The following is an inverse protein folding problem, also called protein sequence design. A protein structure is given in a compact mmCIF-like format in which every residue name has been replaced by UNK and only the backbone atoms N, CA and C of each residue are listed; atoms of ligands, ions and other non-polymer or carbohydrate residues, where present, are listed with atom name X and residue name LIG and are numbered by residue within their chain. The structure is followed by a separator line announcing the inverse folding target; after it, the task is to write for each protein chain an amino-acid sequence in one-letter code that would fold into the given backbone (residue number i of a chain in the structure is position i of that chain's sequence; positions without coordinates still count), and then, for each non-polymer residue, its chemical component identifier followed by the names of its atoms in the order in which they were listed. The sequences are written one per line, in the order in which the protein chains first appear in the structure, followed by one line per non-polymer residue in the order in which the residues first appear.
data_IF_576661663372
#
_entry.id   IF_576661663372
#
_cell.length_a   1.000
_cell.length_b   1.000
_cell.length_c   1.000
_cell.angle_alpha   90.00
_cell.angle_beta   90.00
_cell.angle_gamma   90.00
#
_symmetry.space_group_name_H-M   'P 1'
#
loop_
_entity.id
_entity.type
_entity.pdbx_description
1 polymer ?
#
# COMPACT_ATOMS: atom_id res chain seq x y z
N UNK A 1 21.64 9.35 42.60
CA UNK A 1 21.97 10.21 41.71
C UNK A 1 21.47 9.62 40.47
N UNK A 2 20.60 10.48 39.32
CA UNK A 2 20.05 10.22 38.44
C UNK A 2 19.03 9.57 38.25
N UNK A 3 17.51 10.10 37.47
CA UNK A 3 16.42 9.34 37.66
C UNK A 3 16.09 8.41 36.28
N UNK A 4 15.00 7.44 36.88
CA UNK A 4 14.62 6.97 35.34
C UNK A 4 12.98 7.59 36.00
N UNK A 5 12.82 8.57 34.72
CA UNK A 5 11.33 8.85 34.25
C UNK A 5 11.49 9.03 32.78
N UNK A 6 10.70 7.84 32.58
CA UNK A 6 9.90 8.34 31.08
C UNK A 6 8.21 7.21 31.88
N UNK A 7 7.74 7.85 32.71
CA UNK A 7 5.96 7.85 32.43
C UNK A 7 5.33 8.08 30.85
N UNK A 8 4.36 7.90 30.21
CA UNK A 8 3.46 8.01 29.90
C UNK A 8 3.34 8.02 28.10
N UNK A 9 3.21 7.08 27.67
CA UNK A 9 1.87 7.27 26.75
C UNK A 9 1.62 7.92 25.57
N UNK A 10 1.85 6.56 24.38
CA UNK A 10 1.38 6.85 23.18
C UNK A 10 0.99 5.70 22.17
N UNK A 11 0.05 4.96 23.09
CA UNK A 11 -0.93 4.20 22.01
C UNK A 11 -1.45 5.26 21.14
N UNK A 12 -0.70 4.44 19.81
CA UNK A 12 -0.17 5.95 18.88
C UNK A 12 -0.77 4.81 17.79
N UNK A 13 -1.35 3.51 17.78
CA UNK A 13 -1.49 2.38 17.04
C UNK A 13 -2.85 1.66 17.13
N UNK A 14 -3.88 2.35 18.09
CA UNK A 14 -5.45 1.52 17.70
C UNK A 14 -6.18 2.59 16.20
N UNK A 15 -6.49 2.50 15.54
CA UNK A 15 -7.30 2.36 14.64
C UNK A 15 -7.61 1.11 13.41
N UNK A 16 -8.05 0.28 13.72
CA UNK A 16 -8.81 -0.47 13.39
C UNK A 16 -9.78 0.47 12.40
N UNK A 17 -10.03 -0.71 11.49
CA UNK A 17 -11.03 -0.03 10.44
C UNK A 17 -10.82 -0.11 8.70
N UNK A 18 -10.37 -0.94 8.34
CA UNK A 18 -10.88 -1.76 6.91
C UNK A 18 -12.40 -1.25 6.45
N UNK A 19 -12.54 -1.26 5.20
CA UNK A 19 -13.73 -1.24 5.08
C UNK A 19 -14.40 0.22 4.11
N UNK A 20 -14.09 0.70 2.95
CA UNK A 20 -14.54 1.57 2.33
C UNK A 20 -14.42 1.32 0.50
N UNK A 21 -13.66 1.39 -0.03
CA UNK A 21 -13.74 1.37 -1.16
C UNK A 21 -13.75 0.14 -2.19
N UNK A 22 -13.53 -1.09 -1.43
CA UNK A 22 -13.01 -2.27 -2.73
C UNK A 22 -14.76 -2.60 -2.92
N UNK A 23 -15.41 -2.68 -2.13
CA UNK A 23 -16.92 -3.09 -2.01
C UNK A 23 -17.94 -2.05 -3.29
N UNK A 24 -17.65 -0.73 -3.51
CA UNK A 24 -18.57 -0.14 -4.92
C UNK A 24 -18.51 -0.29 -5.95
N UNK A 25 -17.10 -1.11 -6.46
CA UNK A 25 -16.82 -1.19 -7.71
C UNK A 25 -17.69 -2.38 -8.29
N UNK A 26 -18.50 -2.85 -7.93
CA UNK A 26 -19.02 -4.66 -8.06
C UNK A 26 -20.62 -4.50 -8.28
N UNK A 27 -21.33 -3.38 -7.72
CA UNK A 27 -22.84 -3.90 -7.68
C UNK A 27 -23.09 -3.20 -8.83
N UNK A 28 -24.17 -3.81 -9.80
CA UNK A 28 -24.77 -3.53 -10.95
C UNK A 28 -26.34 -2.82 -10.35
N UNK A 29 -26.31 -2.77 -9.22
CA UNK A 29 -27.46 -2.01 -8.27
C UNK A 29 -27.05 -0.93 -8.05
N UNK A 30 -25.67 -0.33 -8.24
CA UNK A 30 -25.26 0.44 -7.55
C UNK A 30 -25.31 2.16 -7.82
N UNK A 31 -26.13 3.08 -7.39
CA UNK A 31 -26.49 4.80 -8.13
C UNK A 31 -24.76 4.99 -8.96
N UNK A 32 -23.51 4.67 -8.43
CA UNK A 32 -22.64 4.69 -8.80
C UNK A 32 -22.01 4.01 -10.03
N UNK A 33 -22.76 2.79 -10.57
CA UNK A 33 -22.23 1.76 -11.46
C UNK A 33 -21.93 2.24 -12.92
N UNK A 34 -22.17 3.51 -13.45
CA UNK A 34 -21.81 4.61 -14.51
C UNK A 34 -20.38 4.86 -14.14
N UNK A 35 -21.05 5.57 -13.22
CA UNK A 35 -19.25 6.37 -12.22
C UNK A 35 -18.20 5.39 -12.62
N UNK A 36 -17.97 4.50 -11.61
CA UNK A 36 -17.27 2.97 -11.60
C UNK A 36 -16.87 2.77 -12.90
N UNK A 37 -17.52 2.55 -13.87
CA UNK A 37 -17.27 1.92 -14.88
C UNK A 37 -16.27 2.88 -15.98
N UNK A 38 -16.62 4.37 -15.68
CA UNK A 38 -15.73 5.40 -16.26
C UNK A 38 -14.62 5.14 -15.65
N UNK A 39 -14.40 5.03 -14.20
CA UNK A 39 -13.20 5.05 -13.58
C UNK A 39 -12.43 3.88 -13.75
N UNK A 40 -12.93 2.94 -14.09
CA UNK A 40 -12.60 1.51 -14.50
C UNK A 40 -11.80 1.69 -15.94
N UNK A 41 -12.25 2.39 -16.68
CA UNK A 41 -12.02 2.65 -18.05
C UNK A 41 -10.80 3.70 -18.25
N UNK A 42 -10.83 5.02 -17.12
CA UNK A 42 -9.73 5.69 -16.67
C UNK A 42 -8.64 4.92 -16.20
N UNK A 43 -8.55 4.65 -14.90
CA UNK A 43 -7.39 3.54 -14.42
C UNK A 43 -6.92 2.74 -15.55
N UNK A 44 -7.46 2.05 -16.62
CA UNK A 44 -7.28 1.09 -17.92
C UNK A 44 -6.21 2.13 -18.72
N UNK A 45 -6.88 3.18 -19.28
CA UNK A 45 -6.66 4.27 -20.09
C UNK A 45 -4.79 4.78 -19.32
N UNK A 46 -5.02 5.12 -17.97
CA UNK A 46 -4.09 6.25 -17.52
C UNK A 46 -2.55 5.62 -17.62
N UNK A 47 -2.24 4.56 -17.71
CA UNK A 47 -1.38 4.12 -18.47
C UNK A 47 -0.40 3.37 -19.27
N UNK A 48 0.53 3.03 -20.02
CA UNK A 48 0.90 2.59 -21.06
C UNK A 48 0.93 1.21 -20.68
N UNK A 49 0.54 0.45 -21.03
CA UNK A 49 0.99 -1.06 -20.82
C UNK A 49 2.28 -1.45 -20.65
N UNK A 50 3.04 -0.82 -21.41
CA UNK A 50 4.57 -1.19 -20.89
C UNK A 50 5.12 -0.75 -19.40
N UNK A 51 4.42 0.96 -19.13
CA UNK A 51 4.33 0.91 -17.71
C UNK A 51 3.86 0.31 -16.54
N UNK A 52 2.38 -0.13 -16.79
CA UNK A 52 1.48 -1.14 -15.95
C UNK A 52 2.81 -2.43 -16.02
N UNK A 53 3.17 -3.27 -16.61
CA UNK A 53 4.16 -4.22 -16.91
C UNK A 53 5.15 -3.94 -15.75
N UNK A 54 6.08 -2.74 -16.32
CA UNK A 54 6.95 -2.69 -15.52
C UNK A 54 6.97 -2.37 -13.73
N UNK A 55 5.72 -1.57 -13.62
CA UNK A 55 5.10 -1.10 -11.94
C UNK A 55 5.00 -2.65 -11.50
N UNK A 56 4.15 -3.31 -12.24
CA UNK A 56 3.50 -4.66 -11.89
C UNK A 56 4.49 -5.42 -11.39
N UNK A 57 5.64 -5.44 -11.58
CA UNK A 57 7.09 -6.28 -11.81
C UNK A 57 7.67 -5.92 -10.37
N UNK A 58 8.02 -4.29 -10.35
CA UNK A 58 8.14 -3.67 -9.07
C UNK A 58 7.69 -4.24 -7.81
N UNK A 59 6.35 -3.65 -7.99
CA UNK A 59 5.71 -4.35 -6.82
C UNK A 59 5.71 -5.69 -6.35
N UNK A 60 6.28 -6.41 -7.45
CA UNK A 60 6.00 -7.97 -6.93
C UNK A 60 7.43 -8.51 -6.10
N UNK A 61 8.92 -7.64 -6.66
CA UNK A 61 9.91 -7.26 -6.11
C UNK A 61 9.89 -6.92 -5.00
N UNK A 62 9.41 -6.01 -4.38
CA UNK A 62 9.04 -5.34 -3.40
C UNK A 62 8.38 -6.31 -2.47
N UNK A 63 6.81 -6.33 -2.62
CA UNK A 63 6.45 -7.58 -2.01
C UNK A 63 7.14 -8.95 -1.43
N UNK A 64 7.60 -9.33 -2.58
CA UNK A 64 8.40 -10.35 -1.99
C UNK A 64 9.74 -10.80 -0.89
N UNK A 65 10.39 -8.98 -1.22
CA UNK A 65 11.47 -9.29 -0.23
C UNK A 65 10.62 -8.60 1.45
N UNK A 66 9.67 -7.83 1.49
CA UNK A 66 9.33 -7.21 2.84
C UNK A 66 8.90 -8.61 2.91
N UNK A 67 8.08 -10.10 2.09
CA UNK A 67 7.60 -11.34 2.98
C UNK A 67 8.87 -12.14 3.58
N UNK A 68 9.94 -11.92 2.83
CA UNK A 68 11.24 -12.92 3.26
C UNK A 68 12.08 -12.22 4.49
N UNK A 69 11.84 -11.11 4.53
CA UNK A 69 12.17 -9.91 6.06
C UNK A 69 10.92 -9.81 7.21
N UNK A 70 9.68 -10.53 7.12
CA UNK A 70 8.75 -10.76 7.93
C UNK A 70 8.09 -9.36 7.95
N UNK A 71 8.08 -8.28 6.87
CA UNK A 71 7.90 -6.52 6.88
C UNK A 71 6.41 -6.64 6.39
N UNK A 72 5.61 -6.03 6.31
CA UNK A 72 4.21 -5.62 6.02
C UNK A 72 4.27 -4.46 4.78
N UNK A 73 4.11 -5.30 3.42
CA UNK A 73 4.22 -4.66 2.38
C UNK A 73 3.23 -3.71 2.17
N UNK A 74 2.10 -3.61 2.58
CA UNK A 74 0.95 -2.93 2.11
C UNK A 74 -0.01 -2.68 3.61
N UNK A 75 -0.21 -1.09 4.22
CA UNK A 75 0.40 -0.09 3.82
C UNK A 75 1.94 -0.62 4.57
N UNK A 76 2.56 0.09 3.84
CA UNK A 76 4.40 -0.04 4.05
C UNK A 76 4.66 1.31 4.68
N UNK A 77 5.28 0.92 6.11
CA UNK A 77 5.87 1.96 6.55
C UNK A 77 6.99 2.83 5.73
N UNK A 78 7.18 4.10 5.60
CA UNK A 78 8.63 4.87 4.52
C UNK A 78 9.41 4.46 4.76
N UNK A 79 10.32 3.80 6.26
CA UNK A 79 11.18 3.29 6.58
C UNK A 79 11.72 1.46 5.53
N UNK A 80 10.05 0.75 5.74
CA UNK A 80 10.39 -0.25 5.10
C UNK A 80 10.44 0.13 3.49
N UNK A 81 10.17 1.09 2.98
CA UNK A 81 10.74 1.51 1.43
C UNK A 81 11.98 1.93 1.25
N UNK A 82 12.32 2.62 2.26
CA UNK A 82 13.78 3.27 2.52
C UNK A 82 14.82 1.99 2.30
N UNK A 83 14.63 1.00 3.54
CA UNK A 83 15.44 0.05 3.14
C UNK A 83 15.42 -0.93 1.84
N UNK A 84 14.56 -1.07 1.24
CA UNK A 84 14.33 -1.94 -0.07
C UNK A 84 14.80 -0.84 -1.12
N UNK A 85 14.65 -0.02 -1.38
CA UNK A 85 15.46 0.73 -2.08
C UNK A 85 17.05 0.93 -2.06
N UNK A 86 17.58 0.96 -0.69
CA UNK A 86 19.39 0.77 -0.40
C UNK A 86 19.45 -0.55 -0.63
N UNK A 87 18.93 -1.87 -0.57
CA UNK A 87 18.74 -3.13 -0.87
C UNK A 87 19.03 -3.36 -2.34
N UNK A 88 18.04 -2.91 -2.72
CA UNK A 88 17.60 -2.87 -4.34
C UNK A 88 18.61 -2.19 -5.21
N UNK A 89 19.23 -1.31 -4.67
CA UNK A 89 20.68 -0.27 -5.55
C UNK A 89 21.84 -1.29 -5.52
N UNK A 90 21.82 -2.49 -4.52
CA UNK A 90 23.25 -2.73 -4.42
C UNK A 90 23.23 -4.78 -4.81
N UNK A 91 21.88 -4.78 -5.68
CA UNK A 91 21.69 -5.87 -6.97
C UNK A 91 21.75 -5.64 -8.32
#
# INVERSE_FOLDING_TARGET
MSALHRKGGEDCMSRTGSEGDAAVAANPGSTFAAATAKAQAYADAALADATKRAYGRDWRAFSAWCAEHGLTGLPAAPGTVALYLADAADR
#
